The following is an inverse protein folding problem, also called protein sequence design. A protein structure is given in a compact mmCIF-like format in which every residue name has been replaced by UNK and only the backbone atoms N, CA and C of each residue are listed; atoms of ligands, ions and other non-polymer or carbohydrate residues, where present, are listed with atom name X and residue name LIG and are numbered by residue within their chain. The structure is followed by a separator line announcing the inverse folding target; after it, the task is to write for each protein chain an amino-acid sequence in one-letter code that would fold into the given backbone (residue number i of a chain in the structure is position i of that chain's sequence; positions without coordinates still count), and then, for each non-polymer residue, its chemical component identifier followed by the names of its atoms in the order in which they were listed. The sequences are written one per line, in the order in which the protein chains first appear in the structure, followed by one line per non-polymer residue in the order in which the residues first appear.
data_IF_784173218354
#
_entry.id   IF_784173218354
#
_cell.length_a   1.000
_cell.length_b   1.000
_cell.length_c   1.000
_cell.angle_alpha   90.00
_cell.angle_beta   90.00
_cell.angle_gamma   90.00
#
_symmetry.space_group_name_H-M   'P 1'
#
loop_
_entity.id
_entity.type
_entity.pdbx_description
1 polymer ?
#
# COMPACT_ATOMS: atom_id res chain seq x y z
N UNK A 1 60.32 50.86 35.05
CA UNK A 1 60.42 50.16 33.95
C UNK A 1 59.00 49.47 33.62
N UNK A 2 58.55 49.26 32.64
CA UNK A 2 57.14 49.16 32.40
C UNK A 2 56.93 48.17 31.86
N UNK A 3 56.41 47.11 32.18
CA UNK A 3 55.24 46.55 32.15
C UNK A 3 55.02 45.36 30.70
N UNK A 4 56.45 45.73 29.95
CA UNK A 4 56.26 44.81 28.88
C UNK A 4 56.00 43.16 28.50
N UNK A 5 57.01 42.76 29.42
CA UNK A 5 56.62 41.19 29.19
C UNK A 5 54.94 41.04 29.81
N UNK A 6 54.09 41.62 30.49
CA UNK A 6 53.05 41.47 30.63
C UNK A 6 51.82 41.14 29.65
N UNK A 7 52.00 42.07 28.74
CA UNK A 7 51.95 41.32 26.75
C UNK A 7 51.56 40.27 26.69
N UNK A 8 52.70 40.08 26.14
CA UNK A 8 52.70 38.55 25.36
C UNK A 8 51.78 37.87 26.21
N UNK A 9 52.00 37.66 27.87
CA UNK A 9 51.43 37.09 28.63
C UNK A 9 49.91 36.64 28.67
N UNK A 10 49.28 38.31 28.90
CA UNK A 10 47.96 38.30 28.45
C UNK A 10 47.19 38.01 27.50
N UNK A 11 48.21 38.15 25.81
CA UNK A 11 47.74 37.93 24.90
C UNK A 11 47.48 36.51 24.64
N UNK A 12 48.81 35.89 25.29
CA UNK A 12 48.14 34.17 25.34
C UNK A 12 47.18 33.28 26.45
N UNK A 13 46.80 34.19 26.98
CA UNK A 13 45.37 33.72 27.88
C UNK A 13 44.16 33.81 27.13
N UNK A 14 44.17 34.57 26.41
CA UNK A 14 42.62 35.02 25.36
C UNK A 14 42.56 33.89 24.49
N UNK A 15 43.72 33.19 23.95
CA UNK A 15 43.44 31.95 22.91
C UNK A 15 42.85 30.59 23.41
N UNK A 16 42.82 30.21 24.98
CA UNK A 16 41.94 29.04 25.94
C UNK A 16 40.86 29.45 25.19
N UNK A 17 39.89 30.24 25.76
CA UNK A 17 38.31 30.19 25.32
C UNK A 17 38.15 29.48 24.21
N UNK A 18 37.55 28.22 24.36
CA UNK A 18 36.56 27.27 23.66
C UNK A 18 35.46 28.05 23.32
N UNK A 19 34.90 28.47 22.71
CA UNK A 19 33.43 28.32 22.83
C UNK A 19 32.99 27.45 22.01
N UNK A 20 31.97 26.71 22.61
CA UNK A 20 31.35 25.75 22.03
C UNK A 20 29.84 25.68 21.37
N UNK A 21 30.78 25.16 20.16
CA UNK A 21 30.13 25.23 19.24
C UNK A 21 28.14 24.36 19.01
N UNK A 22 27.56 25.09 18.81
CA UNK A 22 26.28 24.01 18.72
C UNK A 22 26.02 23.68 17.57
N UNK A 23 26.24 22.70 16.75
CA UNK A 23 25.96 22.54 15.37
C UNK A 23 24.52 21.71 16.33
N UNK A 24 23.78 21.84 14.90
CA UNK A 24 22.55 21.10 14.83
C UNK A 24 23.06 19.39 14.08
N UNK A 25 22.50 18.85 14.65
CA UNK A 25 22.23 17.37 14.42
C UNK A 25 21.14 17.05 13.27
N UNK A 26 21.01 16.18 12.25
CA UNK A 26 19.71 15.64 12.02
C UNK A 26 19.56 14.01 12.16
N UNK A 27 18.69 13.34 12.63
CA UNK A 27 18.11 12.24 12.81
C UNK A 27 17.31 11.80 12.30
N UNK A 28 17.13 10.93 11.17
CA UNK A 28 16.35 10.41 10.46
C UNK A 28 15.83 8.96 10.13
N UNK A 29 14.75 9.03 10.74
CA UNK A 29 13.74 7.26 10.76
C UNK A 29 13.30 7.60 9.38
N UNK A 30 13.13 5.75 8.88
CA UNK A 30 12.29 5.62 8.00
C UNK A 30 11.60 4.46 8.20
N UNK A 31 10.75 4.30 7.74
CA UNK A 31 9.43 2.73 7.44
C UNK A 31 9.37 2.33 5.90
N UNK A 32 9.56 1.19 5.96
CA UNK A 32 8.91 0.76 4.62
C UNK A 32 7.12 0.62 4.71
N UNK A 33 6.33 1.14 4.07
CA UNK A 33 4.86 0.89 3.94
C UNK A 33 4.57 0.53 2.30
N UNK A 34 3.34 -0.04 2.34
CA UNK A 34 2.35 -0.37 1.55
C UNK A 34 1.68 0.88 1.40
N UNK A 35 1.46 1.70 -0.27
CA UNK A 35 0.96 2.58 -0.54
C UNK A 35 0.13 2.26 -1.86
N UNK A 36 -1.08 3.19 -1.90
CA UNK A 36 -1.82 3.05 -2.52
C UNK A 36 -1.51 3.94 -3.66
N UNK A 37 -2.00 3.22 -5.19
CA UNK A 37 -1.71 4.14 -6.51
C UNK A 37 -3.23 4.75 -6.55
N UNK A 38 -3.67 5.60 -7.00
CA UNK A 38 -5.23 5.91 -7.61
C UNK A 38 -4.84 6.27 -9.23
N UNK A 39 -5.35 5.91 -10.53
CA UNK A 39 -5.26 6.78 -11.73
C UNK A 39 -7.27 7.49 -11.71
N UNK A 40 -7.16 8.37 -11.87
CA UNK A 40 -8.41 9.26 -12.05
C UNK A 40 -8.53 10.08 -13.61
N UNK A 41 -9.18 9.40 -14.10
CA UNK A 41 -9.64 9.51 -16.05
C UNK A 41 -11.03 9.51 -15.53
N UNK A 42 -11.77 10.57 -16.63
CA UNK A 42 -12.93 10.55 -17.12
C UNK A 42 -13.05 9.37 -18.24
N UNK A 43 -14.13 8.84 -18.26
CA UNK A 43 -14.97 8.04 -19.52
C UNK A 43 -14.23 8.57 -20.23
N UNK A 44 -14.01 9.24 -21.20
CA UNK A 44 -13.08 9.73 -22.01
C UNK A 44 -11.65 9.50 -22.63
N UNK A 45 -10.93 8.67 -21.09
CA UNK A 45 -9.75 8.60 -21.22
C UNK A 45 -8.60 9.49 -20.61
N UNK A 46 -9.21 10.43 -20.51
CA UNK A 46 -8.28 12.06 -20.28
C UNK A 46 -7.98 12.45 -18.63
N UNK A 47 -6.69 11.96 -18.53
CA UNK A 47 -6.70 12.13 -16.61
C UNK A 47 -7.37 13.35 -16.23
N UNK A 48 -7.94 13.19 -15.02
CA UNK A 48 -8.45 14.69 -13.91
C UNK A 48 -7.23 14.64 -13.38
N UNK A 49 -6.38 15.89 -14.09
CA UNK A 49 -5.69 16.70 -13.58
C UNK A 49 -5.90 17.56 -12.52
N UNK A 50 -5.25 17.18 -11.49
CA UNK A 50 -5.72 18.66 -10.43
C UNK A 50 -6.70 17.81 -9.38
N UNK A 51 -7.08 17.08 -9.50
CA UNK A 51 -8.91 16.24 -9.18
C UNK A 51 -8.14 16.24 -7.86
N UNK A 52 -9.33 16.77 -6.89
CA UNK A 52 -9.11 16.87 -5.30
C UNK A 52 -9.46 15.54 -4.91
N UNK A 53 -8.98 15.26 -4.09
CA UNK A 53 -8.68 14.15 -3.39
C UNK A 53 -9.16 13.67 -1.50
N UNK A 54 -10.20 13.08 -1.40
CA UNK A 54 -10.32 13.19 0.19
C UNK A 54 -10.43 11.10 0.75
N UNK A 55 -9.59 11.21 1.37
CA UNK A 55 -9.31 9.60 2.00
C UNK A 55 -10.04 10.03 3.36
N UNK A 56 -10.73 8.92 3.68
CA UNK A 56 -11.27 8.09 4.63
C UNK A 56 -11.61 7.25 5.25
N UNK A 57 -10.95 7.09 6.72
CA UNK A 57 -10.55 5.64 7.59
C UNK A 57 -11.84 5.07 7.91
N UNK A 58 -11.88 3.74 7.88
CA UNK A 58 -12.72 2.97 8.59
C UNK A 58 -13.77 3.23 9.51
N UNK A 59 -12.82 4.04 10.71
CA UNK A 59 -12.94 4.50 11.91
C UNK A 59 -13.59 5.53 11.91
N UNK A 60 -13.96 6.28 11.47
CA UNK A 60 -14.21 7.74 10.73
C UNK A 60 -14.78 7.90 9.83
N UNK A 61 -15.66 7.49 8.69
CA UNK A 61 -15.87 7.69 7.53
C UNK A 61 -16.57 9.39 7.52
N UNK A 62 -16.85 9.85 8.19
CA UNK A 62 -17.32 11.43 8.21
C UNK A 62 -16.50 12.49 8.03
N UNK A 63 -15.36 12.55 8.38
CA UNK A 63 -13.95 12.86 8.58
C UNK A 63 -12.92 12.66 7.39
N UNK A 64 -12.26 13.30 6.74
CA UNK A 64 -11.59 13.15 6.03
C UNK A 64 -10.06 12.89 6.80
N UNK A 65 -9.36 11.89 6.38
CA UNK A 65 -8.35 11.73 7.50
C UNK A 65 -6.81 11.97 6.10
N UNK A 66 -6.74 12.19 4.89
CA UNK A 66 -5.93 12.50 4.29
C UNK A 66 -6.80 13.48 3.36
N UNK A 67 -6.64 14.44 3.12
CA UNK A 67 -7.39 15.33 1.80
C UNK A 67 -6.06 15.81 0.98
N UNK A 68 -5.87 15.72 -0.12
CA UNK A 68 -4.80 15.89 -1.49
C UNK A 68 -5.30 16.60 -2.87
N UNK A 69 -4.68 16.41 -3.66
CA UNK A 69 -4.71 16.62 -4.98
C UNK A 69 -3.97 16.02 -6.31
N UNK A 70 -4.58 14.91 -6.84
CA UNK A 70 -4.11 14.77 -8.59
C UNK A 70 -3.05 15.35 -8.89
N UNK A 71 -2.01 14.66 -9.53
CA UNK A 71 -0.92 15.27 -10.76
C UNK A 71 -1.10 15.36 -11.97
N UNK A 72 -0.97 16.02 -12.33
CA UNK A 72 -1.18 16.53 -13.81
C UNK A 72 -1.54 15.14 -14.85
N UNK A 73 -1.10 14.18 -14.41
CA UNK A 73 -1.49 12.83 -15.05
C UNK A 73 -2.64 12.29 -14.30
N UNK A 74 -3.27 12.84 -13.52
CA UNK A 74 -4.36 12.35 -12.85
C UNK A 74 -4.34 11.25 -11.65
N UNK A 75 -3.10 11.48 -11.55
CA UNK A 75 -2.27 10.21 -10.09
C UNK A 75 -2.72 10.81 -9.31
N UNK A 76 -2.77 9.91 -8.11
CA UNK A 76 -2.95 10.29 -6.54
C UNK A 76 -2.19 9.09 -5.73
N UNK A 77 -0.98 9.42 -4.40
CA UNK A 77 -0.72 8.24 -3.57
C UNK A 77 -1.00 8.50 -2.54
N UNK A 78 -1.12 7.82 -2.04
CA UNK A 78 -1.36 7.68 -0.42
C UNK A 78 -0.75 6.33 0.27
N UNK A 79 -0.40 6.22 1.18
CA UNK A 79 0.01 5.23 2.34
C UNK A 79 -1.04 5.53 3.78
N UNK A 80 -2.21 4.27 3.53
CA UNK A 80 -2.95 3.87 4.85
C UNK A 80 -2.21 3.63 6.12
N UNK A 81 -2.45 4.01 7.38
CA UNK A 81 -2.14 3.98 8.31
C UNK A 81 -1.97 1.81 8.31
N UNK A 82 -0.98 1.53 8.86
CA UNK A 82 -1.20 -0.09 8.76
C UNK A 82 -2.00 -0.76 9.77
N UNK A 83 -2.28 0.20 10.81
CA UNK A 83 -2.92 -0.38 12.12
C UNK A 83 -3.92 -0.05 12.03
N UNK A 84 -4.87 0.72 10.95
CA UNK A 84 -6.51 0.69 10.68
C UNK A 84 -6.60 -0.61 9.35
N UNK A 85 -7.10 -1.37 9.27
CA UNK A 85 -7.19 -2.39 8.77
C UNK A 85 -8.92 -1.89 8.50
N UNK A 86 -9.35 -2.69 7.28
CA UNK A 86 -10.41 -2.70 6.96
C UNK A 86 -10.57 -2.03 5.28
N UNK A 87 -11.94 -1.28 5.36
CA UNK A 87 -12.70 -0.50 3.48
C UNK A 87 -12.70 0.83 4.18
N UNK A 88 -11.24 1.22 3.48
CA UNK A 88 -11.03 2.76 3.16
C UNK A 88 -12.01 3.31 1.87
N UNK A 89 -12.57 4.40 2.30
CA UNK A 89 -13.25 5.39 0.78
C UNK A 89 -12.65 6.11 0.84
N UNK A 90 -12.06 6.48 -0.35
CA UNK A 90 -11.87 7.60 -1.49
C UNK A 90 -12.34 8.27 -2.80
N UNK A 91 -12.72 9.43 -2.17
CA UNK A 91 -13.76 10.29 -3.24
C UNK A 91 -12.51 10.92 -4.37
N UNK A 92 -12.70 11.16 -5.59
CA UNK A 92 -11.67 12.21 -6.41
C UNK A 92 -13.00 13.02 -6.91
N UNK A 93 -12.68 13.83 -7.14
CA UNK A 93 -13.41 14.88 -7.41
C UNK A 93 -13.28 15.97 -8.31
N UNK A 94 -13.50 16.74 -9.51
CA UNK A 94 -13.06 17.55 -10.30
C UNK A 94 -14.77 18.27 -11.24
N UNK A 95 -14.59 19.43 -11.30
CA UNK A 95 -15.72 20.67 -11.59
C UNK A 95 -16.86 19.78 -11.97
N UNK A 96 -17.27 18.94 -10.63
CA UNK A 96 -18.98 18.95 -10.66
C UNK A 96 -18.61 17.21 -10.94
N UNK A 97 -17.65 16.57 -11.52
CA UNK A 97 -17.25 15.01 -11.95
C UNK A 97 -17.01 14.31 -10.81
N UNK A 98 -17.41 13.25 -10.33
CA UNK A 98 -16.21 12.49 -9.38
C UNK A 98 -16.99 10.87 -8.48
N UNK A 99 -16.13 10.69 -8.14
CA UNK A 99 -16.27 9.38 -7.59
C UNK A 99 -15.61 8.58 -6.35
N UNK A 100 -16.54 7.79 -5.67
CA UNK A 100 -16.00 7.01 -4.18
C UNK A 100 -15.84 5.72 -4.60
N UNK A 101 -14.42 5.39 -4.32
CA UNK A 101 -13.86 3.85 -4.41
C UNK A 101 -13.91 3.06 -2.82
N UNK A 102 -14.03 2.24 -1.92
CA UNK A 102 -13.70 1.55 -1.49
C UNK A 102 -12.78 0.62 -1.30
N UNK A 103 -11.41 0.66 -0.73
CA UNK A 103 -10.36 0.32 -0.83
C UNK A 103 -9.98 -0.61 0.61
N UNK A 104 -9.92 -1.98 0.23
CA UNK A 104 -9.87 -2.74 1.41
C UNK A 104 -8.22 -2.94 1.58
N UNK A 105 -7.49 -2.92 3.10
CA UNK A 105 -6.67 -2.31 3.71
C UNK A 105 -6.43 -3.73 4.83
N UNK A 106 -4.99 -4.69 4.63
CA UNK A 106 -5.16 -5.30 5.83
C UNK A 106 -5.73 -7.02 5.66
N UNK A 107 -6.53 -6.57 4.30
CA UNK A 107 -7.11 -8.57 4.11
C UNK A 107 -6.54 -9.06 3.06
N UNK A 108 -6.44 -10.30 2.86
CA UNK A 108 -5.88 -11.81 2.36
C UNK A 108 -6.87 -10.99 0.83
N UNK A 109 -6.00 -10.74 0.12
CA UNK A 109 -6.41 -10.16 -1.15
C UNK A 109 -6.90 -8.92 -1.56
N UNK A 110 -5.85 -8.09 -1.60
CA UNK A 110 -5.91 -7.12 -2.40
C UNK A 110 -5.54 -7.41 -3.75
N UNK A 111 -6.66 -7.03 -4.91
CA UNK A 111 -6.18 -6.10 -5.72
C UNK A 111 -7.33 -6.39 -6.76
N UNK A 112 -8.23 -5.82 -7.61
CA UNK A 112 -9.09 -4.92 -8.55
C UNK A 112 -10.74 -4.99 -8.18
N UNK A 113 -10.91 -3.59 -7.20
CA UNK A 113 -11.87 -3.18 -7.60
C UNK A 113 -11.82 -2.70 -9.14
N UNK A 114 -12.37 -3.66 -10.21
CA UNK A 114 -13.42 -2.85 -11.53
C UNK A 114 -14.12 -2.16 -10.92
N UNK A 115 -14.10 -0.94 -11.06
CA UNK A 115 -15.65 -0.63 -11.21
C UNK A 115 -16.37 -0.13 -12.59
N UNK A 116 -17.51 -1.32 -12.33
CA UNK A 116 -18.27 -1.86 -13.50
C UNK A 116 -19.48 -1.90 -12.71
N UNK A 117 -20.42 -0.83 -13.01
CA UNK A 117 -21.53 -0.63 -13.82
C UNK A 117 -22.46 0.35 -13.64
N UNK A 118 -21.92 1.42 -14.87
CA UNK A 118 -22.78 2.65 -15.31
C UNK A 118 -23.62 1.64 -16.45
N UNK A 119 -24.81 1.73 -15.82
CA UNK A 119 -26.29 1.24 -16.40
C UNK A 119 -26.42 1.46 -17.96
N UNK A 120 -25.80 -0.04 -18.38
CA UNK A 120 -25.95 -0.43 -20.08
C UNK A 120 -27.85 -0.68 -20.24
N UNK A 121 -28.29 -0.33 -21.00
CA UNK A 121 -29.68 -0.56 -21.45
C UNK A 121 -29.33 -1.65 -22.21
N UNK A 122 -30.11 -3.40 -21.62
CA UNK A 122 -29.98 -4.22 -22.75
C UNK A 122 -30.95 -4.05 -23.91
N UNK A 123 -30.21 -3.46 -25.07
CA UNK A 123 -30.49 -3.62 -26.42
C UNK A 123 -30.72 -5.35 -26.94
N UNK A 124 -31.55 -5.69 -26.94
CA UNK A 124 -31.84 -7.39 -27.02
C UNK A 124 -31.83 -7.62 -28.99
N UNK A 125 -30.65 -8.45 -29.32
CA UNK A 125 -30.82 -9.49 -30.31
C UNK A 125 -29.72 -10.22 -30.40
N UNK A 126 -30.53 -11.18 -30.59
CA UNK A 126 -29.59 -12.74 -30.79
C UNK A 126 -27.97 -12.45 -31.40
N UNK A 127 -27.06 -13.78 -31.41
CA UNK A 127 -27.37 -14.97 -31.47
C UNK A 127 -26.40 -16.15 -30.82
N UNK A 128 -26.65 -17.30 -30.64
CA UNK A 128 -25.65 -18.96 -30.23
C UNK A 128 -24.65 -18.81 -30.40
N UNK A 129 -23.71 -19.72 -30.13
CA UNK A 129 -22.23 -20.34 -30.23
C UNK A 129 -22.05 -20.41 -29.06
N UNK A 130 -21.71 -21.90 -28.89
CA UNK A 130 -21.34 -22.97 -28.00
C UNK A 130 -19.87 -23.43 -28.30
N UNK A 131 -19.03 -23.47 -27.71
CA UNK A 131 -17.36 -24.55 -27.89
C UNK A 131 -16.43 -24.27 -26.99
N UNK A 132 -16.18 -25.24 -26.11
CA UNK A 132 -15.43 -25.97 -25.39
C UNK A 132 -13.40 -25.64 -25.96
N UNK A 133 -13.17 -25.46 -24.21
CA UNK A 133 -11.74 -25.67 -24.63
C UNK A 133 -10.99 -25.96 -23.28
N UNK A 134 -10.42 -27.03 -22.90
CA UNK A 134 -9.53 -27.47 -21.41
C UNK A 134 -8.04 -26.69 -21.77
N UNK A 135 -7.88 -26.75 -20.40
CA UNK A 135 -6.27 -26.75 -20.05
C UNK A 135 -5.46 -25.99 -20.66
N UNK A 136 -4.51 -24.94 -20.03
CA UNK A 136 -3.29 -24.90 -19.50
C UNK A 136 -2.44 -24.89 -18.30
N UNK A 137 -2.08 -25.68 -17.85
CA UNK A 137 -1.35 -25.64 -16.46
C UNK A 137 -0.23 -25.35 -17.11
N UNK A 138 0.75 -24.24 -16.48
CA UNK A 138 1.60 -24.16 -15.66
C UNK A 138 2.68 -23.45 -15.26
N UNK A 139 2.87 -23.45 -13.99
CA UNK A 139 4.11 -22.02 -13.66
C UNK A 139 3.46 -20.66 -13.07
N UNK A 140 3.89 -20.22 -11.81
CA UNK A 140 4.70 -20.75 -10.82
C UNK A 140 5.48 -19.91 -10.08
N UNK A 141 5.86 -20.28 -9.08
CA UNK A 141 6.62 -19.51 -7.31
C UNK A 141 6.14 -18.22 -6.99
N UNK A 142 4.89 -18.43 -6.35
CA UNK A 142 4.72 -17.49 -5.34
C UNK A 142 3.88 -17.73 -4.09
N UNK A 143 3.89 -19.37 -4.17
CA UNK A 143 3.54 -20.08 -2.49
C UNK A 143 4.46 -19.91 -1.54
N UNK A 144 3.99 -18.56 -0.61
CA UNK A 144 5.07 -18.56 0.66
C UNK A 144 4.87 -19.73 1.35
N UNK A 145 6.41 -19.86 2.01
CA UNK A 145 7.02 -21.04 2.55
C UNK A 145 6.31 -21.72 3.24
N UNK A 146 5.50 -21.03 4.39
CA UNK A 146 4.43 -21.87 5.65
C UNK A 146 3.36 -22.82 4.88
N UNK A 147 2.73 -22.06 3.54
CA UNK A 147 1.56 -22.76 2.99
C UNK A 147 2.12 -23.91 2.23
N UNK A 148 3.08 -23.85 1.55
CA UNK A 148 3.75 -25.27 1.37
C UNK A 148 4.42 -25.83 2.10
N UNK A 149 4.52 -25.61 3.25
CA UNK A 149 4.76 -26.76 4.13
C UNK A 149 3.52 -27.08 4.77
N UNK A 150 2.40 -26.25 4.58
CA UNK A 150 0.83 -27.06 5.71
C UNK A 150 0.31 -28.19 4.15
N UNK A 151 0.20 -27.48 3.13
CA UNK A 151 0.11 -28.34 2.23
C UNK A 151 0.99 -30.45 1.88
N UNK A 152 2.32 -30.26 2.27
CA UNK A 152 2.84 -31.07 2.12
C UNK A 152 2.21 -32.19 3.16
N UNK A 153 2.40 -31.51 4.66
CA UNK A 153 2.14 -32.07 6.01
C UNK A 153 0.69 -32.76 5.76
N UNK A 154 -0.53 -32.08 5.42
CA UNK A 154 -1.48 -32.65 5.29
C UNK A 154 -1.78 -33.60 3.80
N UNK A 155 -0.96 -33.51 2.46
CA UNK A 155 -0.65 -34.69 2.05
C UNK A 155 -0.44 -35.89 2.84
N UNK A 156 0.64 -35.71 3.26
CA UNK A 156 1.57 -37.29 4.27
C UNK A 156 0.81 -37.61 5.29
N UNK A 157 0.09 -36.31 6.02
CA UNK A 157 -1.00 -37.30 7.04
C UNK A 157 -2.20 -38.02 6.61
N UNK A 158 -2.54 -37.64 5.40
CA UNK A 158 -3.82 -38.13 4.79
C UNK A 158 -3.41 -40.09 4.22
N UNK A 159 -1.67 -40.05 3.23
CA UNK A 159 -1.90 -41.02 3.14
C UNK A 159 -0.94 -42.31 4.42
N UNK A 160 -0.90 -41.36 5.79
CA UNK A 160 -0.99 -42.20 6.85
C UNK A 160 -2.18 -42.40 7.29
N UNK A 161 -3.09 -41.90 7.37
CA UNK A 161 -4.41 -41.74 7.94
C UNK A 161 -4.95 -42.95 6.94
N UNK A 162 -4.95 -43.08 5.88
CA UNK A 162 -5.49 -44.09 4.37
C UNK A 162 -4.67 -45.10 4.84
N UNK A 163 -3.61 -45.57 5.37
CA UNK A 163 -2.47 -46.73 5.43
C UNK A 163 -3.30 -47.36 6.57
N UNK A 164 -3.32 -46.33 7.84
CA UNK A 164 -3.74 -46.57 8.90
C UNK A 164 -5.65 -47.40 8.77
N UNK A 165 -6.74 -46.66 8.17
CA UNK A 165 -8.00 -47.42 7.86
C UNK A 165 -7.78 -48.44 7.52
N UNK A 166 -6.73 -48.66 6.51
CA UNK A 166 -6.65 -50.37 5.46
C UNK A 166 -6.13 -51.06 6.65
N UNK A 167 -5.15 -50.94 7.37
CA UNK A 167 -5.01 -51.68 8.52
C UNK A 167 -5.67 -52.19 9.65
N UNK A 168 -6.14 -51.28 10.28
CA UNK A 168 -7.21 -51.44 11.19
C UNK A 168 -8.45 -52.41 10.70
N UNK A 169 -8.55 -52.11 9.01
CA UNK A 169 -9.53 -53.27 8.81
C UNK A 169 -9.37 -54.94 8.59
N UNK A 170 -7.84 -54.87 9.02
CA UNK A 170 -7.32 -56.17 9.06
C UNK A 170 -7.62 -57.14 10.42
N UNK A 171 -8.88 -57.55 11.04
CA UNK A 171 -9.45 -58.35 11.89
C UNK A 171 -10.49 -58.19 11.58
#
# INVERSE_FOLDING_TARGET
MKRTFAIPLVLMSVMGWQVRAIAHGVEINYQATEAIALQANYDSGEPMAEAQVSVYSPEDPSTPWLTGTADASGRFVFAPDPSIPGNWEVQVRQAGHGEILNIPVGGEEGVLATSADGSREPGASATDGESDSQIVSSTGDNLSLPQKGLMAVSVIWGFVGTALFFLARKK
#
